data_IF_288811881507
#
_entry.id   IF_288811881507
#
_cell.length_a   1.000
_cell.length_b   1.000
_cell.length_c   1.000
_cell.angle_alpha   90.00
_cell.angle_beta   90.00
_cell.angle_gamma   90.00
#
_symmetry.space_group_name_H-M   'P 1'
#
loop_
_entity.id
_entity.type
_entity.pdbx_description
1 polymer ?
#
# COMPACT_ATOMS: atom_id res chain seq x y z
N UNK A 1 0.32 -2.80 10.86
CA UNK A 1 -0.41 -1.74 10.31
C UNK A 1 -0.36 -0.19 11.24
N UNK A 2 -0.51 0.64 10.03
CA UNK A 2 0.15 1.95 9.96
C UNK A 2 -0.92 2.55 11.19
N UNK A 3 -1.76 2.58 11.84
CA UNK A 3 -3.24 3.13 12.43
C UNK A 3 -2.93 2.43 14.33
N UNK A 4 -1.94 1.45 14.29
CA UNK A 4 -1.32 1.10 15.37
C UNK A 4 -0.16 2.19 16.16
N UNK A 5 -0.02 2.70 15.46
CA UNK A 5 1.27 3.38 16.07
C UNK A 5 1.02 4.19 17.14
N UNK A 6 1.51 4.68 18.42
CA UNK A 6 1.33 5.57 19.41
C UNK A 6 1.43 7.08 19.11
N UNK A 7 0.50 7.58 19.59
CA UNK A 7 0.69 9.15 19.30
C UNK A 7 0.51 9.79 21.04
N UNK A 8 0.98 10.74 20.83
CA UNK A 8 0.65 11.65 22.75
C UNK A 8 -0.40 12.77 21.77
N UNK A 9 -1.44 12.88 22.53
CA UNK A 9 -2.75 13.76 22.21
C UNK A 9 -3.14 14.03 23.62
N UNK A 10 -3.28 15.60 23.96
CA UNK A 10 -3.38 16.13 24.76
C UNK A 10 -5.17 16.28 24.91
N UNK A 11 -5.84 15.78 25.72
CA UNK A 11 -7.46 15.48 26.01
C UNK A 11 -7.48 16.14 27.83
N UNK A 12 -8.31 17.18 27.52
CA UNK A 12 -8.64 17.65 28.52
C UNK A 12 -7.40 18.03 29.59
N UNK A 13 -6.66 18.68 28.86
CA UNK A 13 -4.71 19.32 29.65
C UNK A 13 -4.02 17.93 29.97
N UNK A 14 -4.70 16.72 29.62
CA UNK A 14 -3.49 16.32 30.13
C UNK A 14 -2.73 15.04 28.94
N UNK A 15 -1.43 15.18 28.97
CA UNK A 15 -0.85 14.12 27.73
C UNK A 15 -1.50 12.62 27.86
N UNK A 16 -1.84 12.30 27.22
CA UNK A 16 -2.63 10.75 26.84
C UNK A 16 -1.75 10.58 25.96
N UNK A 17 -0.79 9.04 25.84
CA UNK A 17 -0.67 8.12 24.78
C UNK A 17 -1.85 7.30 24.26
N UNK A 18 -2.28 7.60 22.93
CA UNK A 18 -2.92 6.83 22.43
C UNK A 18 -2.77 6.32 20.99
N UNK A 19 -3.10 5.33 20.49
CA UNK A 19 -3.30 4.84 19.20
C UNK A 19 -3.68 5.53 18.44
N UNK A 20 -2.87 5.94 16.57
CA UNK A 20 -4.12 6.68 16.23
C UNK A 20 -5.36 5.99 15.38
N UNK A 21 -5.73 5.20 15.47
CA UNK A 21 -7.13 4.25 15.17
C UNK A 21 -7.93 5.12 16.67
N UNK A 22 -7.70 5.84 17.40
CA UNK A 22 -8.26 6.53 18.47
C UNK A 22 -8.83 7.95 17.93
N UNK A 23 -7.79 8.82 17.13
CA UNK A 23 -7.65 10.06 17.26
C UNK A 23 -8.91 10.32 16.32
N UNK A 24 -9.70 11.77 17.15
CA UNK A 24 -11.06 11.96 16.91
C UNK A 24 -10.56 13.26 16.70
N UNK A 25 -11.78 14.31 15.71
CA UNK A 25 -11.31 15.38 15.22
C UNK A 25 -11.53 16.29 16.30
N UNK A 26 -11.34 17.41 16.13
CA UNK A 26 -10.70 18.24 17.88
C UNK A 26 -9.50 17.88 18.83
N UNK A 27 -9.04 16.66 18.25
CA UNK A 27 -8.03 16.09 19.39
C UNK A 27 -6.94 17.20 19.22
N UNK A 28 -6.11 17.73 20.19
CA UNK A 28 -4.96 18.43 19.93
C UNK A 28 -4.10 17.08 20.23
N UNK A 29 -2.85 17.12 18.90
CA UNK A 29 -1.79 16.28 18.87
C UNK A 29 -0.37 16.57 19.33
N UNK A 30 0.06 16.46 19.91
CA UNK A 30 1.71 16.72 19.53
C UNK A 30 2.12 15.42 18.84
N UNK A 31 3.55 16.44 17.87
CA UNK A 31 4.23 15.42 17.03
C UNK A 31 5.46 15.91 16.92
N UNK A 32 6.56 15.25 17.52
CA UNK A 32 7.82 15.09 17.44
C UNK A 32 8.49 14.86 16.11
N UNK A 33 9.72 15.39 16.43
CA UNK A 33 10.92 15.43 15.06
C UNK A 33 11.21 14.19 14.13
N UNK A 34 11.09 14.22 13.21
CA UNK A 34 10.66 12.56 12.42
C UNK A 34 9.88 11.71 12.57
N UNK A 35 8.80 11.97 13.52
CA UNK A 35 7.57 11.54 13.17
C UNK A 35 6.62 11.75 12.40
N UNK A 36 5.51 10.66 11.52
CA UNK A 36 4.62 10.69 10.60
C UNK A 36 3.54 11.38 11.18
N UNK A 37 2.89 12.49 10.82
CA UNK A 37 1.32 12.96 11.19
C UNK A 37 0.78 11.97 10.54
N UNK A 38 -0.22 12.17 11.94
CA UNK A 38 -1.16 11.20 12.15
C UNK A 38 -2.50 10.84 11.30
N UNK A 39 -3.08 12.44 11.28
CA UNK A 39 -4.37 12.81 10.59
C UNK A 39 -4.00 14.25 10.28
N UNK A 40 -4.85 14.68 9.28
CA UNK A 40 -4.71 16.21 8.80
C UNK A 40 -5.24 17.30 9.76
N UNK A 41 -4.48 18.51 9.85
CA UNK A 41 -4.77 19.14 11.39
C UNK A 41 -4.24 20.34 10.85
N UNK A 42 -4.01 21.36 11.70
CA UNK A 42 -3.75 22.73 11.29
C UNK A 42 -3.18 23.15 12.84
N UNK A 43 -1.74 23.51 12.67
CA UNK A 43 -0.36 23.82 13.22
C UNK A 43 -1.09 24.95 14.30
N UNK A 44 -0.90 24.76 15.44
CA UNK A 44 -1.41 25.89 16.37
C UNK A 44 -0.27 26.18 16.73
N UNK A 45 0.83 25.91 17.28
CA UNK A 45 2.10 26.37 17.74
C UNK A 45 3.65 25.08 17.30
N UNK A 46 4.43 25.50 17.63
CA UNK A 46 5.88 25.11 16.95
C UNK A 46 6.84 25.20 18.24
N UNK A 47 7.67 24.46 18.33
CA UNK A 47 9.20 24.73 19.19
C UNK A 47 9.78 26.04 18.03
N UNK A 48 9.59 26.45 17.21
CA UNK A 48 9.78 27.73 17.16
C UNK A 48 9.50 28.76 17.73
N UNK A 49 10.06 30.25 17.78
CA UNK A 49 9.36 31.36 18.31
C UNK A 49 8.46 31.76 17.22
N UNK A 50 8.77 31.81 16.05
CA UNK A 50 8.33 32.38 14.98
C UNK A 50 6.67 31.31 14.23
N UNK A 51 6.62 30.23 15.44
CA UNK A 51 5.55 29.28 14.79
C UNK A 51 5.81 28.37 13.38
N UNK A 52 6.70 28.47 12.82
CA UNK A 52 7.50 27.79 11.62
C UNK A 52 8.02 26.38 11.97
N UNK A 53 7.25 25.63 11.29
CA UNK A 53 7.61 24.29 10.60
C UNK A 53 8.38 23.61 9.53
N UNK A 54 8.74 22.10 8.80
CA UNK A 54 8.98 21.64 8.12
C UNK A 54 8.49 20.34 8.18
N UNK A 55 7.63 20.23 6.89
CA UNK A 55 7.31 19.00 6.51
C UNK A 55 7.94 18.30 5.44
N UNK A 56 7.91 16.71 5.74
CA UNK A 56 8.21 16.48 3.91
C UNK A 56 7.61 15.33 4.04
N UNK A 57 6.96 15.90 2.36
CA UNK A 57 5.66 15.44 1.64
C UNK A 57 6.16 14.28 0.74
N UNK A 58 7.39 14.18 0.83
CA UNK A 58 7.81 12.67 0.06
C UNK A 58 7.06 11.82 -0.31
N UNK A 59 6.06 11.08 0.82
CA UNK A 59 5.58 10.19 1.03
C UNK A 59 4.27 10.59 0.29
N UNK A 60 3.86 11.06 -0.16
CA UNK A 60 2.75 12.16 -0.88
C UNK A 60 3.04 12.53 -2.02
N UNK A 61 3.97 13.14 -2.60
CA UNK A 61 3.64 13.46 -3.83
C UNK A 61 5.23 13.10 -4.47
N UNK A 62 6.11 12.68 -3.98
CA UNK A 62 7.84 12.25 -4.24
C UNK A 62 8.00 13.41 -4.31
N UNK A 63 8.01 14.91 -3.81
CA UNK A 63 8.57 15.86 -3.77
C UNK A 63 10.08 15.67 -2.73
N UNK A 64 10.88 15.71 -2.90
CA UNK A 64 12.23 15.60 -1.70
C UNK A 64 12.34 16.94 -0.93
N UNK A 65 11.81 18.14 -1.61
CA UNK A 65 11.86 19.31 -0.69
C UNK A 65 11.14 19.61 0.67
N UNK A 66 11.71 20.49 1.58
CA UNK A 66 11.36 20.12 2.89
C UNK A 66 9.72 21.30 2.85
N UNK A 67 8.90 20.84 2.78
CA UNK A 67 7.92 22.29 2.84
C UNK A 67 7.29 23.31 4.18
N UNK A 68 7.65 24.19 3.70
CA UNK A 68 7.90 25.40 5.40
C UNK A 68 6.31 25.46 5.64
N UNK A 69 5.64 25.34 6.81
CA UNK A 69 4.14 25.54 7.52
C UNK A 69 4.36 26.70 8.52
N UNK A 70 3.62 27.34 8.91
CA UNK A 70 3.26 28.29 9.94
C UNK A 70 2.42 28.28 10.45
N UNK A 71 2.13 28.75 11.79
CA UNK A 71 0.79 28.61 12.60
C UNK A 71 0.34 30.39 12.44
N UNK A 72 -0.34 30.36 13.07
CA UNK A 72 -1.03 31.88 13.48
C UNK A 72 -0.25 32.84 14.23
N UNK A 73 -0.33 33.91 13.97
CA UNK A 73 0.88 34.18 15.44
C UNK A 73 -0.13 34.72 16.40
N UNK A 74 -1.34 34.67 16.78
CA UNK A 74 -2.36 34.25 17.47
C UNK A 74 -2.36 32.71 18.48
N UNK A 75 -2.01 31.88 17.49
CA UNK A 75 -2.34 30.56 17.93
C UNK A 75 -0.71 30.29 19.06
N UNK A 76 0.48 30.62 17.76
CA UNK A 76 1.54 30.50 18.44
C UNK A 76 2.23 30.93 19.79
N UNK A 77 1.73 31.62 20.30
CA UNK A 77 2.04 31.63 22.20
C UNK A 77 0.98 31.09 22.66
N UNK A 78 0.24 30.27 22.30
CA UNK A 78 -0.89 29.18 23.17
C UNK A 78 0.02 28.15 23.72
N UNK A 79 0.06 28.67 25.14
CA UNK A 79 0.38 27.76 26.61
C UNK A 79 -0.65 26.92 26.59
N UNK A 80 -0.44 25.56 26.33
CA UNK A 80 -1.72 24.09 26.69
C UNK A 80 -1.12 23.75 27.88
N UNK A 81 -0.80 24.94 28.99
CA UNK A 81 -0.84 24.14 30.18
C UNK A 81 -2.07 23.78 31.17
N UNK A 82 -2.12 22.78 32.45
CA UNK A 82 -2.96 22.78 33.02
C UNK A 82 -3.69 23.83 33.88
N UNK A 83 -2.72 25.03 33.86
CA UNK A 83 -2.94 26.27 34.32
C UNK A 83 -4.13 26.82 33.51
N UNK A 84 -3.99 26.81 31.92
CA UNK A 84 -4.38 27.52 31.15
C UNK A 84 -5.84 27.84 31.61
N UNK A 85 -7.00 26.95 32.45
CA UNK A 85 -8.06 26.68 32.07
C UNK A 85 -9.01 27.73 32.64
N UNK A 86 -8.81 29.02 31.80
CA UNK A 86 -9.42 30.34 31.78
C UNK A 86 -9.70 30.84 30.16
N UNK A 87 -8.93 30.17 29.60
CA UNK A 87 -9.07 30.81 28.26
C UNK A 87 -10.08 30.13 26.89
N UNK A 88 -10.76 30.74 26.62
CA UNK A 88 -11.22 31.61 25.09
C UNK A 88 -11.64 30.04 24.47
N UNK A 89 -13.27 30.07 23.97
CA UNK A 89 -13.36 28.92 22.94
C UNK A 89 -13.20 29.67 21.77
N UNK A 90 -12.37 28.52 20.93
CA UNK A 90 -11.60 28.57 19.59
C UNK A 90 -12.43 27.70 18.94
N UNK A 91 -13.35 28.11 17.05
CA UNK A 91 -13.85 27.25 16.80
C UNK A 91 -12.92 27.49 15.46
N UNK A 92 -12.72 26.44 14.27
CA UNK A 92 -12.22 26.10 13.05
C UNK A 92 -13.69 25.70 12.51
N UNK A 93 -13.56 26.58 11.23
CA UNK A 93 -14.74 25.97 10.47
C UNK A 93 -13.65 26.05 9.08
N UNK A 94 -13.81 24.98 8.74
CA UNK A 94 -13.05 24.42 6.98
C UNK A 94 -14.10 23.98 6.12
N UNK A 95 -13.80 24.33 4.70
CA UNK A 95 -14.62 23.70 3.75
C UNK A 95 -14.85 21.94 4.05
N UNK A 96 -15.46 21.57 3.30
CA UNK A 96 -15.11 19.54 3.38
C UNK A 96 -14.34 19.19 2.56
N UNK A 97 -13.47 17.87 2.92
CA UNK A 97 -12.64 17.27 2.49
C UNK A 97 -12.45 17.26 0.75
N UNK A 98 -11.63 17.58 0.00
CA UNK A 98 -11.45 17.47 -0.71
C UNK A 98 -10.32 16.91 -1.08
N UNK A 99 -9.89 16.63 -2.98
CA UNK A 99 -8.75 15.56 -3.21
C UNK A 99 -6.97 15.95 -3.50
N UNK A 100 -7.73 17.79 -3.90
CA UNK A 100 -6.19 18.49 -3.69
C UNK A 100 -5.35 18.68 -2.57
N UNK A 101 -4.47 18.06 -2.40
CA UNK A 101 -3.25 17.79 -0.96
C UNK A 101 -2.59 19.13 -0.96
N UNK A 102 -2.99 20.55 -1.37
CA UNK A 102 -2.34 21.45 -1.05
C UNK A 102 -3.27 22.46 -0.74
N UNK A 103 -4.31 22.91 -1.45
CA UNK A 103 -5.62 23.46 -0.97
C UNK A 103 -6.01 23.44 0.23
N UNK A 104 -5.54 24.44 0.85
CA UNK A 104 -6.94 23.83 2.60
C UNK A 104 -7.55 25.95 2.82
N UNK A 105 -8.87 25.87 2.52
CA UNK A 105 -9.57 26.79 3.16
C UNK A 105 -10.45 26.73 4.29
N UNK A 106 -9.93 27.83 5.61
CA UNK A 106 -10.79 27.68 6.52
C UNK A 106 -10.71 29.51 7.38
N UNK A 107 -11.11 28.95 8.65
CA UNK A 107 -11.44 30.43 9.58
C UNK A 107 -11.63 29.57 10.61
N UNK A 108 -10.28 30.57 11.67
CA UNK A 108 -10.63 30.28 13.24
C UNK A 108 -10.89 31.61 13.91
N UNK A 109 -11.61 31.09 14.49
CA UNK A 109 -12.50 32.24 15.42
C UNK A 109 -11.45 32.36 16.76
N UNK A 110 -10.85 33.61 17.38
CA UNK A 110 -10.58 33.80 18.47
C UNK A 110 -11.22 35.13 19.26
N UNK A 111 -11.41 35.17 20.43
CA UNK A 111 -12.39 36.15 21.10
C UNK A 111 -13.34 37.29 19.92
N UNK A 112 -13.92 36.46 18.79
CA UNK A 112 -15.14 36.74 17.97
C UNK A 112 -14.20 37.67 16.78
N UNK A 113 -13.08 37.67 16.48
CA UNK A 113 -12.54 37.80 15.35
C UNK A 113 -12.12 36.51 14.18
N UNK A 114 -12.33 36.99 13.20
CA UNK A 114 -12.10 35.24 12.34
C UNK A 114 -10.44 35.46 11.72
N UNK A 115 -9.93 34.71 11.85
CA UNK A 115 -8.63 34.58 10.77
C UNK A 115 -8.82 33.74 10.11
N UNK A 116 -8.01 34.18 9.19
CA UNK A 116 -8.05 33.18 7.44
C UNK A 116 -7.19 31.84 7.87
N UNK A 117 -6.89 30.62 7.21
CA UNK A 117 -6.65 29.16 7.34
C UNK A 117 -6.07 28.86 6.28
N UNK A 118 -5.37 28.75 5.31
CA UNK A 118 -4.63 28.07 4.40
C UNK A 118 -3.90 27.26 4.18
N UNK A 119 -3.55 26.23 3.23
CA UNK A 119 -2.53 25.51 3.14
C UNK A 119 -1.09 26.10 4.08
N UNK A 120 -0.99 27.08 4.24
CA UNK A 120 0.24 27.23 4.74
C UNK A 120 0.00 26.86 6.67
N UNK A 121 -0.98 26.72 6.97
CA UNK A 121 -1.43 26.40 8.48
C UNK A 121 -1.44 24.69 8.26
N UNK A 122 -1.83 24.29 7.43
CA UNK A 122 -2.45 22.75 7.27
C UNK A 122 -1.05 22.16 7.35
N UNK A 123 -0.99 20.69 7.96
CA UNK A 123 -0.14 19.65 7.87
C UNK A 123 -1.53 17.87 7.48
N UNK A 124 -0.98 18.02 6.27
CA UNK A 124 -1.59 16.41 5.80
C UNK A 124 -0.95 15.08 6.80
N UNK A 125 -2.10 14.03 6.56
CA UNK A 125 -1.55 13.06 6.96
C UNK A 125 -0.58 12.33 6.12
N UNK A 126 0.59 11.64 6.68
CA UNK A 126 1.29 10.96 6.03
C UNK A 126 3.12 11.84 5.62
N UNK A 127 2.82 12.92 5.66
CA UNK A 127 3.88 13.97 5.93
C UNK A 127 4.80 13.79 7.09
N UNK A 128 6.19 13.78 7.09
CA UNK A 128 6.66 13.91 8.19
C UNK A 128 7.40 15.01 8.94
N UNK A 129 7.50 15.49 10.22
CA UNK A 129 7.90 16.57 10.68
C UNK A 129 9.65 16.32 10.36
N UNK A 130 9.51 17.42 10.37
CA UNK A 130 11.56 17.68 9.85
C UNK A 130 11.87 19.11 10.48
N UNK A 131 13.33 19.04 10.96
CA UNK A 131 14.19 20.76 11.69
C UNK A 131 13.14 20.85 12.08
N UNK A 132 12.34 20.67 13.16
CA UNK A 132 11.51 20.81 14.43
C UNK A 132 11.29 20.14 15.71
N UNK A 133 11.63 20.21 16.79
CA UNK A 133 11.42 19.46 18.00
C UNK A 133 10.52 19.20 18.02
N UNK A 134 9.14 20.01 17.87
CA UNK A 134 7.56 19.46 18.28
C UNK A 134 6.78 20.46 17.78
N UNK A 135 5.33 19.96 17.41
CA UNK A 135 4.53 21.04 16.75
C UNK A 135 3.13 20.31 17.73
N UNK A 136 2.52 21.46 18.16
CA UNK A 136 0.90 21.14 18.45
C UNK A 136 0.19 21.78 17.27
N UNK A 137 -1.01 20.29 16.90
CA UNK A 137 -1.73 20.14 15.88
C UNK A 137 -2.88 20.15 16.10
N UNK A 138 -4.28 20.68 15.62
CA UNK A 138 -5.59 20.14 16.02
C UNK A 138 -5.94 19.61 14.65
N UNK A 139 -6.34 18.51 15.10
CA UNK A 139 -7.06 17.74 14.04
C UNK A 139 -8.22 18.19 13.59
N UNK A 140 -8.00 17.86 12.27
CA UNK A 140 -9.43 18.43 11.64
C UNK A 140 -10.02 17.29 10.80
N UNK A 141 -9.66 16.49 9.89
CA UNK A 141 -9.84 15.33 9.04
C UNK A 141 -9.41 14.66 9.60
N UNK A 142 -9.77 13.09 9.74
CA UNK A 142 -9.58 11.71 10.28
C UNK A 142 -9.76 10.56 9.15
N UNK A 143 -9.58 9.71 9.32
CA UNK A 143 -9.77 8.35 8.38
C UNK A 143 -9.88 8.70 7.24
N UNK A 144 -10.67 8.17 6.72
CA UNK A 144 -11.13 8.29 5.06
C UNK A 144 -12.15 9.86 4.57
N UNK A 145 -11.41 10.87 5.29
CA UNK A 145 -12.03 12.05 5.24
C UNK A 145 -10.48 12.84 5.09
N UNK A 146 -9.49 12.25 5.26
CA UNK A 146 -7.94 12.69 5.10
C UNK A 146 -7.95 13.20 3.55
N UNK A 147 -7.22 13.99 3.23
CA UNK A 147 -6.69 13.92 1.97
C UNK A 147 -6.36 12.96 1.04
N UNK A 148 -5.17 12.26 1.54
CA UNK A 148 -4.45 11.33 1.50
C UNK A 148 -5.21 9.81 0.87
N UNK A 149 -6.17 9.98 2.09
CA UNK A 149 -7.18 8.35 1.48
C UNK A 149 -8.64 8.91 1.04
N UNK A 150 -8.66 10.56 0.52
CA UNK A 150 -9.60 10.77 -0.67
C UNK A 150 -8.81 10.24 -1.92
N UNK A 151 -7.71 10.40 -1.79
CA UNK A 151 -6.48 10.26 -3.54
C UNK A 151 -6.24 8.62 -3.38
N UNK A 152 -6.84 8.09 -2.17
CA UNK A 152 -6.25 6.60 -2.10
C UNK A 152 -7.71 6.10 -2.99
N UNK A 153 -7.20 4.79 -3.72
CA UNK A 153 -8.16 4.14 -4.82
C UNK A 153 -8.62 3.19 -3.50
N UNK A 154 -10.05 2.69 -3.34
CA UNK A 154 -10.16 1.38 -3.06
C UNK A 154 -9.18 0.00 -2.95
N UNK A 155 -8.59 -0.93 -2.16
CA UNK A 155 -7.64 -2.25 -2.47
C UNK A 155 -8.98 -3.02 -3.30
N UNK A 156 -8.55 -2.92 -4.66
CA UNK A 156 -9.34 -3.99 -5.74
C UNK A 156 -8.69 -5.51 -5.51
N UNK A 157 -9.30 -6.66 -5.64
CA UNK A 157 -8.65 -7.71 -5.27
C UNK A 157 -7.98 -8.29 -7.11
N UNK A 158 -7.28 -8.10 -6.72
CA UNK A 158 -6.26 -8.05 -8.40
C UNK A 158 -6.33 -9.77 -8.67
N UNK A 159 -6.62 -10.15 -9.91
CA UNK A 159 -6.56 -11.60 -10.25
C UNK A 159 -6.05 -11.57 -11.34
N UNK A 160 -4.86 -12.87 -11.62
CA UNK A 160 -3.58 -12.97 -13.01
C UNK A 160 -4.66 -13.34 -13.96
N UNK A 161 -4.31 -13.36 -14.34
CA UNK A 161 -4.28 -13.65 -16.20
C UNK A 161 -4.31 -14.83 -16.39
N UNK A 162 -3.85 -16.11 -15.53
CA UNK A 162 -3.83 -17.17 -15.44
C UNK A 162 -4.69 -17.63 -14.58
N UNK A 163 -4.99 -17.08 -13.83
CA UNK A 163 -6.28 -17.60 -12.96
C UNK A 163 -7.64 -17.03 -13.71
N UNK A 164 -8.08 -16.14 -14.87
CA UNK A 164 -8.80 -15.46 -15.67
C UNK A 164 -9.08 -16.46 -17.07
N UNK A 165 -7.43 -17.34 -17.55
CA UNK A 165 -7.71 -18.04 -18.56
C UNK A 165 -8.09 -19.45 -17.77
N UNK A 166 -7.54 -19.89 -16.93
CA UNK A 166 -8.20 -21.26 -16.01
C UNK A 166 -9.54 -21.13 -15.56
N UNK A 167 -10.04 -20.15 -14.81
CA UNK A 167 -11.47 -19.99 -15.10
C UNK A 167 -12.32 -20.30 -16.44
N UNK A 168 -11.36 -19.40 -17.45
CA UNK A 168 -12.73 -19.47 -18.81
C UNK A 168 -12.09 -21.32 -19.67
N UNK A 169 -10.79 -21.84 -19.22
CA UNK A 169 -10.85 -22.91 -19.26
C UNK A 169 -11.77 -23.99 -18.19
N UNK A 170 -12.05 -23.95 -17.80
CA UNK A 170 -13.25 -24.74 -16.50
C UNK A 170 -14.97 -24.47 -16.84
N UNK A 171 -15.00 -23.53 -17.22
CA UNK A 171 -16.36 -23.16 -17.90
C UNK A 171 -16.19 -24.20 -19.22
N UNK A 172 -15.00 -24.08 -20.21
CA UNK A 172 -15.43 -24.65 -21.09
C UNK A 172 -15.47 -26.11 -21.40
N UNK A 173 -14.63 -27.08 -20.27
CA UNK A 173 -14.65 -28.09 -20.35
C UNK A 173 -15.58 -28.48 -19.30
N UNK A 174 -16.29 -27.72 -18.74
CA UNK A 174 -17.84 -28.01 -17.87
C UNK A 174 -19.02 -28.51 -19.26
N UNK A 175 -19.10 -27.13 -19.89
CA UNK A 175 -19.87 -27.51 -21.50
C UNK A 175 -19.57 -28.68 -22.14
N UNK A 176 -18.55 -29.74 -22.10
CA UNK A 176 -18.07 -30.54 -23.30
C UNK A 176 -18.26 -31.48 -22.09
N UNK A 177 -18.34 -31.62 -21.04
CA UNK A 177 -18.65 -32.51 -20.09
C UNK A 177 -20.31 -33.10 -20.17
N UNK A 178 -21.06 -32.01 -19.70
CA UNK A 178 -22.41 -31.65 -19.93
C UNK A 178 -23.12 -32.48 -21.49
N UNK A 179 -22.23 -31.48 -22.41
CA UNK A 179 -22.40 -32.17 -23.77
C UNK A 179 -22.33 -34.20 -24.22
N UNK A 180 -21.49 -34.57 -23.54
CA UNK A 180 -21.12 -35.61 -23.34
C UNK A 180 -21.65 -36.28 -22.61
N UNK A 181 -22.12 -36.48 -21.58
CA UNK A 181 -22.90 -36.88 -20.68
C UNK A 181 -24.74 -36.71 -21.04
N UNK A 182 -24.80 -35.71 -21.78
CA UNK A 182 -26.33 -35.80 -22.65
C UNK A 182 -25.71 -36.75 -24.03
N UNK A 183 -25.05 -37.05 -24.95
CA UNK A 183 -24.32 -37.97 -25.64
C UNK A 183 -24.69 -39.02 -25.32
N UNK A 184 -24.21 -39.19 -24.00
CA UNK A 184 -23.76 -40.33 -23.33
C UNK A 184 -25.13 -41.30 -22.66
N UNK A 185 -26.13 -40.41 -22.25
CA UNK A 185 -27.70 -40.44 -21.72
C UNK A 185 -28.47 -41.10 -22.96
N UNK A 186 -28.27 -40.11 -23.91
CA UNK A 186 -29.07 -40.45 -25.63
C UNK A 186 -28.89 -42.24 -25.81
N UNK A 187 -27.52 -42.00 -26.30
CA UNK A 187 -26.84 -43.23 -26.67
C UNK A 187 -27.53 -44.65 -25.60
N UNK A 188 -27.19 -44.34 -24.32
CA UNK A 188 -27.82 -45.49 -23.73
C UNK A 188 -29.07 -45.88 -23.94
N UNK A 189 -30.33 -44.43 -24.29
CA UNK A 189 -31.56 -44.47 -24.21
C UNK A 189 -31.91 -45.36 -25.21
N UNK A 190 -31.46 -45.05 -26.61
CA UNK A 190 -31.65 -45.98 -27.80
C UNK A 190 -31.14 -47.38 -28.08
N UNK A 191 -29.71 -47.43 -27.41
CA UNK A 191 -29.08 -49.02 -27.48
C UNK A 191 -29.66 -49.83 -26.59
N UNK A 192 -30.52 -49.54 -25.45
CA UNK A 192 -30.78 -50.36 -24.48
C UNK A 192 -32.35 -50.51 -24.38
N UNK A 193 -32.70 -49.76 -25.29
CA UNK A 193 -34.69 -49.88 -25.43
C UNK A 193 -35.72 -51.33 -25.35
N UNK A 194 -35.20 -52.51 -26.32
CA UNK A 194 -36.21 -53.28 -26.34
C UNK A 194 -35.95 -54.94 -25.85
N UNK A 195 -34.74 -55.25 -25.60
CA UNK A 195 -34.36 -56.74 -24.93
C UNK A 195 -33.53 -57.15 -23.79
N UNK A 196 -32.88 -56.16 -23.23
CA UNK A 196 -32.31 -56.73 -22.09
C UNK A 196 -32.50 -56.13 -21.23
N UNK A 197 -33.38 -55.06 -20.41
CA UNK A 197 -34.18 -54.53 -19.74
C UNK A 197 -35.40 -55.19 -18.97
N UNK A 198 -35.78 -55.83 -19.96
CA UNK A 198 -37.04 -56.60 -19.50
C UNK A 198 -37.07 -57.65 -18.60
N UNK A 199 -35.96 -57.83 -19.09
CA UNK A 199 -34.92 -58.90 -18.01
C UNK A 199 -34.62 -58.52 -16.44
N UNK A 200 -34.35 -57.41 -16.61
CA UNK A 200 -34.10 -56.56 -14.90
C UNK A 200 -35.15 -55.86 -14.44
N UNK A 201 -36.30 -56.13 -14.80
CA UNK A 201 -37.50 -55.06 -14.49
C UNK A 201 -37.65 -53.69 -14.30
N UNK A 202 -36.87 -53.15 -15.28
CA UNK A 202 -36.84 -51.50 -15.25
C UNK A 202 -37.56 -51.21 -16.49
N UNK A 203 -38.22 -50.57 -15.80
CA UNK A 203 -39.93 -49.87 -16.73
C UNK A 203 -39.70 -48.73 -17.15
N UNK A 204 -38.95 -48.30 -18.37
CA UNK A 204 -38.54 -47.02 -18.63
C UNK A 204 -39.44 -46.08 -19.42
N UNK A 205 -40.34 -45.65 -18.50
CA UNK A 205 -41.88 -45.11 -18.52
C UNK A 205 -41.92 -43.43 -18.28
N UNK A 206 -40.68 -43.06 -17.55
CA UNK A 206 -40.73 -41.61 -17.42
C UNK A 206 -39.68 -40.67 -17.25
N UNK A 207 -40.15 -39.61 -17.82
CA UNK A 207 -38.66 -38.92 -18.34
C UNK A 207 -38.16 -37.94 -16.86
N UNK A 208 -37.98 -38.81 -15.75
CA UNK A 208 -37.52 -38.73 -14.53
C UNK A 208 -36.44 -39.83 -14.54
N UNK A 209 -36.72 -40.45 -15.33
CA UNK A 209 -35.18 -41.40 -15.47
C UNK A 209 -34.17 -41.47 -16.20
N UNK A 210 -34.83 -40.70 -17.00
CA UNK A 210 -33.37 -40.01 -17.93
C UNK A 210 -33.27 -38.86 -17.47
N UNK A 211 -33.72 -38.14 -16.72
CA UNK A 211 -32.86 -37.22 -16.02
C UNK A 211 -31.85 -37.58 -14.94
N UNK A 212 -32.26 -39.03 -14.13
CA UNK A 212 -31.57 -39.31 -13.53
C UNK A 212 -30.28 -40.52 -13.84
N UNK A 213 -30.61 -40.62 -15.25
CA UNK A 213 -29.42 -41.69 -16.01
C UNK A 213 -28.37 -40.69 -16.32
N UNK A 214 -28.85 -39.61 -16.66
CA UNK A 214 -28.27 -38.01 -17.11
C UNK A 214 -27.60 -37.44 -15.91
N UNK A 215 -28.00 -37.60 -15.09
CA UNK A 215 -27.43 -37.20 -13.51
C UNK A 215 -26.16 -37.96 -13.10
N UNK A 216 -26.59 -39.24 -13.30
CA UNK A 216 -25.60 -40.57 -12.87
C UNK A 216 -24.39 -40.37 -13.78
N UNK A 217 -24.20 -40.00 -15.05
CA UNK A 217 -23.54 -39.81 -15.75
C UNK A 217 -22.56 -38.40 -15.29
N UNK A 218 -23.16 -37.70 -15.02
CA UNK A 218 -22.50 -35.97 -14.41
C UNK A 218 -21.52 -36.81 -13.33
N UNK A 219 -22.26 -37.41 -12.27
CA UNK A 219 -21.50 -37.84 -11.40
C UNK A 219 -20.26 -38.75 -11.36
N UNK A 220 -20.20 -39.55 -12.35
CA UNK A 220 -19.33 -40.78 -13.32
C UNK A 220 -18.05 -40.28 -13.84
N UNK A 221 -18.51 -39.05 -14.64
CA UNK A 221 -17.58 -38.07 -15.05
C UNK A 221 -17.02 -36.79 -14.74
N UNK A 222 -17.33 -36.66 -13.28
CA UNK A 222 -16.93 -35.96 -12.00
C UNK A 222 -15.44 -35.63 -12.35
N UNK A 223 -14.41 -36.59 -12.97
CA UNK A 223 -13.04 -36.69 -12.78
C UNK A 223 -13.05 -35.69 -14.18
N UNK A 224 -13.65 -35.14 -15.04
CA UNK A 224 -12.80 -33.90 -16.11
C UNK A 224 -12.65 -32.91 -15.64
N UNK A 225 -14.12 -31.92 -14.10
CA UNK A 225 -12.93 -30.79 -14.03
C UNK A 225 -12.67 -30.85 -12.51
N UNK A 226 -10.80 -31.20 -12.69
CA UNK A 226 -10.21 -31.64 -11.85
C UNK A 226 -10.45 -30.27 -10.61
N UNK A 227 -10.63 -30.79 -9.43
CA UNK A 227 -11.07 -30.05 -7.93
C UNK A 227 -9.84 -29.78 -7.65
N UNK A 228 -8.63 -30.96 -7.75
CA UNK A 228 -7.19 -30.39 -7.26
C UNK A 228 -6.71 -29.05 -7.79
N UNK A 229 -6.43 -28.87 -9.50
CA UNK A 229 -6.40 -27.79 -10.43
C UNK A 229 -5.94 -26.62 -9.42
N UNK A 230 -7.33 -25.75 -8.86
CA UNK A 230 -7.00 -24.95 -8.74
C UNK A 230 -6.41 -24.65 -6.95
N UNK A 231 -6.52 -25.57 -6.14
CA UNK A 231 -5.98 -25.70 -4.75
C UNK A 231 -4.26 -26.06 -4.84
N UNK A 232 -3.88 -26.86 -6.34
CA UNK A 232 -2.38 -26.59 -6.45
C UNK A 232 -1.85 -25.48 -7.26
N UNK A 233 -2.79 -24.43 -8.16
CA UNK A 233 -1.96 -23.37 -8.78
C UNK A 233 -1.82 -22.48 -7.40
N UNK A 234 -2.75 -22.53 -6.43
CA UNK A 234 -2.56 -21.71 -5.00
C UNK A 234 -1.13 -22.18 -3.79
N UNK A 235 -0.89 -23.55 -4.16
CA UNK A 235 0.05 -24.24 -3.13
C UNK A 235 1.31 -23.20 -4.01
N UNK A 236 1.43 -23.72 -5.59
CA UNK A 236 2.92 -23.55 -5.92
C UNK A 236 2.81 -21.78 -6.11
N UNK A 237 1.34 -21.20 -6.18
CA UNK A 237 1.61 -19.24 -6.22
C UNK A 237 2.11 -19.42 -4.79
N UNK A 238 1.73 -19.78 -3.52
CA UNK A 238 2.38 -19.37 -2.17
C UNK A 238 3.65 -19.81 -2.20
N UNK A 239 4.30 -20.89 -2.52
CA UNK A 239 5.96 -21.42 -2.64
C UNK A 239 6.45 -20.44 -3.38
N UNK A 240 6.31 -19.92 -4.85
CA UNK A 240 6.54 -18.91 -5.89
C UNK A 240 7.35 -17.67 -4.34
N UNK A 241 6.10 -17.08 -3.84
CA UNK A 241 6.04 -16.01 -3.02
C UNK A 241 7.00 -16.00 -1.99
N UNK A 242 7.01 -17.17 -1.11
CA UNK A 242 8.50 -17.46 -0.01
C UNK A 242 9.75 -17.98 -0.68
N UNK A 243 10.29 -17.89 -2.17
CA UNK A 243 11.07 -18.04 -2.77
C UNK A 243 11.47 -16.76 -3.09
N UNK A 244 10.80 -15.77 -3.66
CA UNK A 244 11.37 -14.36 -3.68
C UNK A 244 11.44 -13.55 -2.35
N UNK A 245 10.93 -14.59 -1.00
CA UNK A 245 11.11 -13.85 0.59
C UNK A 245 12.73 -14.29 0.97
N UNK A 246 12.81 -15.60 0.44
CA UNK A 246 13.88 -16.32 0.80
C UNK A 246 15.46 -15.75 0.00
N UNK A 247 15.08 -15.40 -1.17
CA UNK A 247 16.53 -15.30 -2.05
C UNK A 247 17.20 -13.81 -1.28
N UNK A 248 18.42 -14.47 -1.16
CA UNK A 248 19.58 -13.85 -0.79
C UNK A 248 19.85 -12.60 -1.83
N UNK A 249 20.01 -12.94 -2.23
CA UNK A 249 20.70 -11.91 -3.77
C UNK A 249 19.64 -10.37 -3.56
N UNK A 250 18.30 -10.81 -3.59
CA UNK A 250 17.21 -9.25 -3.47
C UNK A 250 16.88 -8.98 -1.97
N UNK A 251 18.54 -8.88 -1.58
CA UNK A 251 18.59 -8.25 0.00
C UNK A 251 19.57 -7.23 -0.44
N UNK A 252 18.59 -6.30 0.33
CA UNK A 252 19.60 -4.24 0.26
C UNK A 252 20.94 -4.60 1.28
N UNK A 253 21.36 -3.47 1.22
CA UNK A 253 22.79 -2.94 2.15
C UNK A 253 22.30 -3.07 3.33
N UNK A 254 21.03 -2.69 3.92
CA UNK A 254 20.47 -2.38 5.34
C UNK A 254 20.17 -3.60 5.70
N UNK A 255 20.21 -4.83 5.28
CA UNK A 255 19.90 -6.15 4.97
C UNK A 255 18.53 -6.58 5.19
N UNK A 256 17.62 -5.64 4.98
CA UNK A 256 15.91 -5.59 4.27
C UNK A 256 15.89 -6.19 3.61
N UNK A 257 15.20 -7.67 2.99
CA UNK A 257 14.97 -8.42 1.82
C UNK A 257 13.44 -8.41 0.82
N UNK A 258 13.75 -8.49 -0.06
CA UNK A 258 12.30 -8.31 -1.06
C UNK A 258 10.99 -9.08 -0.17
N UNK A 259 10.08 -8.61 -0.07
CA UNK A 259 8.84 -9.28 0.63
C UNK A 259 7.69 -9.18 -0.30
N UNK A 260 7.01 -10.64 -0.26
CA UNK A 260 5.98 -10.71 -1.70
C UNK A 260 4.76 -10.11 -0.47
N UNK A 261 4.27 -9.06 -0.55
CA UNK A 261 2.96 -9.07 0.18
C UNK A 261 1.73 -9.54 -0.17
N UNK A 262 1.87 -10.33 -1.46
CA UNK A 262 0.59 -11.17 -2.40
C UNK A 262 1.06 -12.56 -2.85
N UNK A 263 0.39 -13.33 -2.68
CA UNK A 263 1.09 -14.47 -3.18
C UNK A 263 -0.14 -14.93 -4.79
N UNK A 264 -1.19 -14.64 -4.57
CA UNK A 264 -1.62 -14.37 -6.72
C UNK A 264 -1.48 -13.86 -7.68
N UNK A 265 -0.34 -13.03 -7.36
CA UNK A 265 0.52 -12.36 -8.65
C UNK A 265 1.82 -12.76 -9.02
N UNK A 266 2.44 -14.05 -8.48
CA UNK A 266 3.47 -13.94 -8.77
C UNK A 266 4.28 -14.40 -10.05
N UNK A 267 3.01 -14.90 -11.15
CA UNK A 267 3.19 -15.19 -12.02
C UNK A 267 2.73 -13.67 -13.30
N UNK A 268 2.44 -12.93 -12.71
CA UNK A 268 2.16 -11.51 -13.61
C UNK A 268 3.68 -10.99 -13.76
N UNK A 269 4.53 -11.00 -12.77
CA UNK A 269 5.94 -11.00 -13.01
C UNK A 269 7.07 -11.21 -14.27
N UNK A 270 6.40 -12.25 -14.68
CA UNK A 270 6.93 -12.31 -16.09
C UNK A 270 6.49 -12.21 -17.09
N UNK A 271 5.16 -11.43 -16.97
CA UNK A 271 4.36 -10.90 -17.80
C UNK A 271 4.42 -9.47 -18.13
N UNK A 272 5.44 -8.69 -17.52
CA UNK A 272 5.43 -7.20 -17.43
C UNK A 272 6.24 -6.60 -18.81
N UNK A 273 5.53 -5.66 -19.73
CA UNK A 273 5.91 -5.65 -20.96
C UNK A 273 6.37 -3.96 -20.26
N UNK A 274 5.22 -3.09 -19.69
CA UNK A 274 6.06 -1.52 -19.41
C UNK A 274 6.28 -1.26 -17.93
N UNK A 275 6.93 -1.17 -17.46
CA UNK A 275 7.39 -0.51 -16.19
C UNK A 275 7.52 0.98 -15.93
N UNK A 276 6.48 1.25 -15.16
CA UNK A 276 6.40 2.60 -15.16
C UNK A 276 7.47 3.20 -13.62
N UNK A 277 8.13 3.92 -13.47
CA UNK A 277 9.00 4.36 -12.59
C UNK A 277 8.65 5.94 -12.64
N UNK A 278 9.35 6.16 -10.80
CA UNK A 278 9.34 7.30 -10.36
C UNK A 278 10.57 7.72 -10.59
N UNK A 279 11.03 9.04 -10.94
CA UNK A 279 12.69 9.64 -10.66
C UNK A 279 13.24 9.76 -9.09
N UNK A 280 11.90 10.39 -8.43
CA UNK A 280 12.60 10.51 -6.95
C UNK A 280 12.44 9.34 -6.09
N UNK A 281 13.23 8.91 -5.23
CA UNK A 281 13.04 8.01 -4.32
C UNK A 281 13.47 6.13 -4.71
N UNK A 282 13.04 6.78 -6.55
CA UNK A 282 13.36 5.21 -7.27
C UNK A 282 14.58 5.37 -7.73
N UNK A 283 14.95 5.68 -9.04
CA UNK A 283 15.67 5.78 -9.74
C UNK A 283 17.03 7.18 -9.04
N UNK A 284 16.55 7.85 -8.43
CA UNK A 284 17.75 8.80 -7.87
C UNK A 284 17.87 8.38 -6.72
N UNK A 285 18.82 8.29 -5.66
CA UNK A 285 19.03 8.28 -4.04
C UNK A 285 18.94 9.51 -3.77
N UNK A 286 17.95 9.87 -2.79
CA UNK A 286 17.88 11.50 -1.81
C UNK A 286 19.30 12.48 -1.86
N UNK A 287 20.25 11.83 -2.33
CA UNK A 287 21.29 12.43 -2.03
C UNK A 287 21.63 13.69 -3.18
N UNK A 288 21.85 15.41 -2.73
CA UNK A 288 22.07 16.02 -3.61
C UNK A 288 23.86 16.42 -3.19
N UNK A 289 24.63 16.18 -4.29
CA UNK A 289 26.18 15.82 -4.18
C UNK A 289 26.60 17.18 -5.06
N UNK A 290 27.27 18.60 -4.99
CA UNK A 290 27.87 19.29 -5.52
C UNK A 290 28.88 18.92 -6.30
N UNK A 291 29.17 18.82 -7.49
CA UNK A 291 29.65 18.35 -8.43
C UNK A 291 30.56 19.20 -9.18
N UNK A 292 30.69 20.13 -10.00
CA UNK A 292 30.78 21.42 -10.62
C UNK A 292 29.83 22.86 -10.36
N UNK A 293 30.09 23.86 -10.94
CA UNK A 293 30.04 25.32 -11.06
C UNK A 293 30.41 25.81 -12.36
N UNK A 294 29.84 26.70 -12.42
CA UNK A 294 30.05 27.70 -13.83
C UNK A 294 30.29 29.25 -13.34
N UNK A 295 31.53 29.74 -12.68
CA UNK A 295 31.43 31.13 -12.58
C UNK A 295 32.02 32.45 -13.62
N UNK A 296 31.74 32.91 -14.16
CA UNK A 296 32.54 33.79 -14.87
C UNK A 296 32.94 33.19 -16.42
N UNK A 297 32.17 32.16 -16.52
CA UNK A 297 32.91 31.46 -17.93
C UNK A 297 33.59 30.22 -17.34
N UNK A 298 34.65 30.37 -16.18
CA UNK A 298 35.15 29.09 -15.51
C UNK A 298 34.38 27.96 -15.21
N UNK A 299 34.98 26.66 -15.36
CA UNK A 299 34.12 26.05 -14.86
C UNK A 299 35.18 25.05 -14.28
N UNK A 300 34.30 25.02 -12.97
CA UNK A 300 35.04 24.50 -11.60
C UNK A 300 34.49 23.46 -11.43
N UNK A 301 35.28 22.01 -10.82
CA UNK A 301 35.33 21.13 -10.88
C UNK A 301 35.63 20.49 -9.55
N UNK A 302 34.79 19.79 -8.25
CA UNK A 302 35.36 18.91 -7.23
C UNK A 302 36.60 17.83 -8.13
N UNK A 303 37.36 18.01 -7.35
CA UNK A 303 38.61 17.15 -7.64
C UNK A 303 38.13 15.63 -6.85
N UNK A 304 37.91 14.54 -7.73
CA UNK A 304 37.62 13.42 -6.94
C UNK A 304 38.97 13.09 -6.23
N UNK A 305 38.27 12.49 -4.65
CA UNK A 305 39.17 12.09 -3.82
C UNK A 305 39.33 10.57 -4.35
N UNK A 306 40.42 9.62 -4.96
CA UNK A 306 40.12 8.35 -4.94
C UNK A 306 39.72 7.71 -3.49
N UNK A 307 38.19 6.58 -4.29
CA UNK A 307 37.67 5.94 -3.30
C UNK A 307 38.57 4.99 -2.58
N UNK A 308 38.57 4.86 -0.90
CA UNK A 308 38.93 4.47 -0.85
C UNK A 308 38.52 3.11 -0.68
N UNK A 309 38.95 1.96 -0.94
CA UNK A 309 39.71 0.80 -1.46
C UNK A 309 39.43 0.31 -0.38
N UNK A 310 38.43 -0.20 0.45
CA UNK A 310 38.26 -1.16 1.17
C UNK A 310 39.15 -2.59 1.00
N UNK A 311 40.06 -2.91 1.26
CA UNK A 311 40.86 -4.24 1.12
C UNK A 311 39.90 -5.09 1.46
N UNK A 312 38.94 -5.73 0.79
CA UNK A 312 38.24 -6.75 1.38
C UNK A 312 39.32 -8.05 0.76
N UNK A 313 40.22 -8.60 1.58
CA UNK A 313 40.93 -9.34 1.67
C UNK A 313 40.63 -10.68 1.08
N UNK A 314 40.57 -11.41 -0.22
CA UNK A 314 39.69 -12.10 -1.17
C UNK A 314 41.09 -13.23 -0.88
N UNK A 315 40.87 -13.84 0.09
CA UNK A 315 42.49 -14.73 0.36
C UNK A 315 41.80 -15.82 -0.86
N UNK A 316 42.28 -15.98 -2.19
CA UNK A 316 42.65 -17.01 -2.74
C UNK A 316 43.13 -18.17 -2.62
N UNK A 317 42.87 -19.24 -2.33
CA UNK A 317 43.32 -20.84 -2.01
C UNK A 317 44.31 -20.88 -3.63
N UNK A 318 44.84 -21.96 -3.62
CA UNK A 318 45.64 -21.40 -4.73
C UNK A 318 45.46 -22.74 -5.54
N UNK A 319 46.01 -22.69 -6.95
CA UNK A 319 46.74 -24.28 -7.59
C UNK A 319 48.08 -23.27 -8.22
N UNK A 320 49.01 -23.77 -7.84
CA UNK A 320 50.49 -23.81 -9.07
C UNK A 320 50.32 -25.11 -10.04
N UNK A 321 50.14 -24.12 -11.29
CA UNK A 321 50.32 -25.73 -12.47
C UNK A 321 51.89 -24.53 -13.09
N UNK A 322 52.98 -24.89 -12.96
CA UNK A 322 54.09 -24.34 -13.93
C UNK A 322 54.21 -25.13 -15.05
N UNK A 323 54.67 -24.03 -15.99
CA UNK A 323 54.94 -24.40 -17.30
C UNK A 323 56.36 -23.25 -18.15
N UNK A 324 57.43 -23.25 -17.59
CA UNK A 324 59.05 -22.93 -18.72
C UNK A 324 59.30 -23.81 -18.89
N UNK A 325 59.80 -23.71 -20.25
CA UNK A 325 60.79 -24.52 -20.60
C UNK A 325 62.09 -24.38 -19.80
#
# INVERSE_FOLDING_TARGET
MINAKPVTVLRNFEENHVVWESIQVGDLVRIHEREAIPADGIILASSEENGSCFIDTSNLDGEANLKSRESLRVTSKLVFDKTSREKEKYFIKCEQPDQDLYRFAGNLSVESKMYSLSGKQFLPRGSSLMNTKWVMMLVVYTGHDTKIMKNARAAHHKLSHLETRMNRTVVFVFFIQVLLCAIAACVHHFRFNSILLQQVGDDHGSSLESVLLFLSFVVLMNTLIPISLVVTVEIIKTVHAKFITWDNKMRSSNGEGAMANTSSLTDELGQVKYIFTDKTGTLTQNQMVFRKCSVGGGIYTQRDEPARTTTRLRRRHGHTAGVTT
#
